data_IF_122046998231
#
_entry.id   IF_122046998231
#
_cell.length_a   1.000
_cell.length_b   1.000
_cell.length_c   1.000
_cell.angle_alpha   90.00
_cell.angle_beta   90.00
_cell.angle_gamma   90.00
#
_symmetry.space_group_name_H-M   'P 1'
#
loop_
_entity.id
_entity.type
_entity.pdbx_description
1 polymer ?
#
# COMPACT_ATOMS: atom_id res chain seq x y z
N UNK A 1 -0.10 -21.42 15.66
CA UNK A 1 0.51 -22.03 14.34
C UNK A 1 1.24 -21.48 13.59
N UNK A 2 2.64 -22.27 13.84
CA UNK A 2 3.93 -21.64 13.69
C UNK A 2 3.46 -21.47 11.90
N UNK A 3 4.10 -20.14 11.35
CA UNK A 3 4.79 -19.98 10.00
C UNK A 3 6.40 -19.63 10.01
N UNK A 4 7.15 -20.66 9.86
CA UNK A 4 8.78 -20.16 10.15
C UNK A 4 8.88 -19.76 8.60
N UNK A 5 9.92 -18.99 8.35
CA UNK A 5 10.66 -18.45 7.54
C UNK A 5 11.54 -19.28 6.64
N UNK A 6 11.46 -19.38 5.42
CA UNK A 6 12.22 -20.06 4.47
C UNK A 6 12.77 -18.67 3.56
N UNK A 7 14.19 -18.34 4.36
CA UNK A 7 14.76 -17.27 3.55
C UNK A 7 16.15 -17.65 4.46
N UNK A 8 16.36 -18.75 3.91
CA UNK A 8 18.29 -18.96 3.71
C UNK A 8 18.71 -19.93 3.04
N UNK A 9 18.73 -20.38 1.51
CA UNK A 9 19.40 -21.16 0.73
C UNK A 9 19.50 -20.62 -0.57
N UNK A 10 19.96 -19.12 -0.44
CA UNK A 10 20.82 -19.16 -1.76
C UNK A 10 21.61 -18.65 -1.32
N UNK A 11 22.62 -18.72 -0.44
CA UNK A 11 24.09 -18.23 -0.78
C UNK A 11 24.92 -19.59 0.01
N UNK A 12 24.73 -20.51 -0.70
CA UNK A 12 26.13 -21.53 -0.85
C UNK A 12 26.62 -22.39 -2.14
N UNK A 13 26.17 -21.02 -3.68
CA UNK A 13 26.28 -22.34 -4.66
C UNK A 13 27.37 -20.99 -5.49
N UNK A 14 27.84 -19.85 -4.90
CA UNK A 14 28.56 -18.60 -5.20
C UNK A 14 30.02 -18.41 -4.94
N UNK A 15 30.54 -20.13 -4.06
CA UNK A 15 31.89 -20.18 -3.28
C UNK A 15 32.47 -21.24 -3.77
N UNK A 16 32.66 -21.81 -4.78
CA UNK A 16 33.27 -22.83 -5.34
C UNK A 16 33.64 -22.56 -7.18
N UNK A 17 33.84 -21.30 -7.04
CA UNK A 17 34.13 -21.27 -8.83
C UNK A 17 35.40 -20.10 -8.83
N UNK A 18 35.53 -19.51 -7.07
CA UNK A 18 36.68 -18.52 -6.99
C UNK A 18 38.19 -18.60 -6.91
N UNK A 19 38.39 -20.13 -7.45
CA UNK A 19 40.01 -20.47 -7.16
C UNK A 19 41.11 -20.81 -8.08
N UNK A 20 41.08 -20.19 -9.06
CA UNK A 20 41.96 -20.48 -9.99
C UNK A 20 42.69 -19.16 -10.45
N UNK A 21 42.38 -17.63 -10.14
CA UNK A 21 43.02 -16.43 -10.65
C UNK A 21 43.48 -15.73 -9.71
N UNK A 22 44.86 -15.58 -9.60
CA UNK A 22 45.68 -15.00 -8.99
C UNK A 22 45.79 -14.63 -7.54
N UNK A 23 46.68 -15.79 -7.51
CA UNK A 23 47.52 -15.04 -5.96
C UNK A 23 48.04 -14.33 -6.55
N UNK A 24 48.21 -13.27 -6.08
CA UNK A 24 49.25 -12.03 -5.97
C UNK A 24 50.18 -12.44 -5.20
N UNK A 25 51.38 -12.99 -5.27
CA UNK A 25 52.58 -13.11 -4.53
C UNK A 25 53.26 -11.80 -4.76
N UNK A 26 52.58 -10.77 -3.51
CA UNK A 26 53.88 -9.45 -3.35
C UNK A 26 55.23 -9.97 -2.62
N UNK A 27 56.14 -10.84 -3.21
CA UNK A 27 57.06 -11.07 -2.90
C UNK A 27 58.01 -9.88 -2.97
N UNK A 28 58.42 -8.86 -2.17
CA UNK A 28 59.16 -7.63 -2.40
C UNK A 28 60.73 -8.20 -2.33
N UNK A 29 61.54 -9.03 -2.69
CA UNK A 29 62.80 -9.28 -3.30
C UNK A 29 63.07 -9.56 -4.69
N UNK A 30 63.80 -9.03 -4.92
CA UNK A 30 64.54 -9.74 -6.21
C UNK A 30 64.68 -10.94 -6.19
N UNK A 31 63.65 -11.30 -6.88
CA UNK A 31 63.70 -13.21 -7.52
C UNK A 31 65.21 -13.32 -8.57
N UNK A 32 66.04 -14.21 -7.36
CA UNK A 32 66.89 -14.74 -9.02
C UNK A 32 65.98 -15.13 -10.82
N UNK A 33 66.84 -14.55 -11.65
CA UNK A 33 66.04 -14.72 -13.37
C UNK A 33 65.76 -16.12 -12.97
N UNK A 34 64.34 -16.29 -13.27
CA UNK A 34 64.62 -17.54 -14.26
C UNK A 34 65.92 -18.54 -14.88
N UNK A 35 66.45 -20.01 -14.58
CA UNK A 35 67.52 -19.95 -15.06
C UNK A 35 66.84 -21.17 -15.28
N UNK A 36 67.61 -22.08 -16.07
CA UNK A 36 67.17 -23.92 -16.78
C UNK A 36 68.18 -24.21 -17.27
N UNK A 37 68.68 -25.49 -16.24
CA UNK A 37 70.22 -26.31 -16.75
C UNK A 37 69.70 -27.13 -18.26
N UNK A 38 69.89 -26.93 -19.25
CA UNK A 38 69.93 -28.37 -20.35
C UNK A 38 69.89 -29.24 -20.42
N UNK A 39 71.06 -29.71 -19.44
CA UNK A 39 71.52 -31.40 -19.13
C UNK A 39 70.48 -32.08 -18.08
N UNK A 40 69.79 -31.67 -17.61
CA UNK A 40 68.35 -32.25 -16.60
C UNK A 40 66.95 -32.63 -17.40
N UNK A 41 67.61 -32.61 -18.94
CA UNK A 41 66.07 -32.78 -19.24
C UNK A 41 66.80 -33.54 -21.22
N UNK A 42 65.57 -34.89 -21.73
CA UNK A 42 65.76 -35.46 -22.48
C UNK A 42 65.19 -34.79 -24.18
N UNK A 43 64.28 -33.92 -23.98
CA UNK A 43 63.91 -33.91 -25.29
C UNK A 43 63.51 -32.43 -24.93
N UNK A 44 63.02 -31.39 -26.57
CA UNK A 44 63.39 -30.17 -26.20
C UNK A 44 62.56 -29.61 -27.17
N UNK A 45 61.90 -28.66 -27.19
CA UNK A 45 60.74 -27.96 -28.28
C UNK A 45 60.98 -26.57 -28.58
N UNK A 46 60.79 -25.51 -29.51
CA UNK A 46 61.42 -24.53 -29.88
C UNK A 46 60.18 -23.26 -30.43
N UNK A 47 60.43 -22.58 -30.01
CA UNK A 47 59.39 -21.90 -29.81
C UNK A 47 59.51 -20.10 -30.25
N UNK A 48 59.08 -19.91 -31.16
CA UNK A 48 59.17 -18.24 -31.56
C UNK A 48 57.99 -17.76 -31.54
N UNK A 49 58.50 -16.42 -30.66
CA UNK A 49 57.41 -15.39 -30.33
C UNK A 49 57.57 -14.09 -30.19
N UNK A 50 56.33 -13.18 -30.43
CA UNK A 50 56.39 -11.75 -30.01
C UNK A 50 55.03 -11.68 -28.90
N UNK A 51 55.54 -10.66 -28.20
CA UNK A 51 54.77 -10.20 -27.24
C UNK A 51 53.67 -8.84 -27.45
N UNK A 52 52.36 -9.28 -26.87
CA UNK A 52 51.65 -7.70 -27.19
C UNK A 52 51.23 -7.35 -25.68
N UNK A 53 51.39 -6.60 -24.99
CA UNK A 53 51.06 -5.99 -23.94
C UNK A 53 50.37 -4.73 -23.88
N UNK A 54 49.04 -5.26 -23.01
CA UNK A 54 48.10 -4.36 -23.20
C UNK A 54 48.03 -3.74 -24.19
N UNK A 55 47.59 -4.59 -25.51
CA UNK A 55 47.76 -4.16 -26.90
C UNK A 55 48.87 -3.48 -27.83
N UNK A 56 50.12 -3.68 -26.65
CA UNK A 56 50.81 -2.53 -27.50
C UNK A 56 52.24 -4.09 -27.94
N UNK A 57 52.61 -4.09 -28.80
CA UNK A 57 53.54 -4.85 -29.04
C UNK A 57 55.07 -3.99 -28.66
N UNK A 58 55.59 -5.41 -27.59
CA UNK A 58 56.90 -5.25 -26.97
C UNK A 58 58.12 -5.20 -27.84
N UNK A 59 58.61 -4.37 -27.81
CA UNK A 59 59.91 -3.80 -28.88
C UNK A 59 61.39 -3.50 -28.48
N UNK A 60 60.83 -3.77 -26.99
CA UNK A 60 62.18 -3.31 -26.01
C UNK A 60 62.14 -4.13 -25.02
N UNK A 61 62.97 -5.67 -24.57
CA UNK A 61 62.93 -6.26 -23.70
C UNK A 61 63.85 -6.99 -22.50
N UNK A 62 64.44 -5.28 -22.61
CA UNK A 62 65.22 -4.93 -21.43
C UNK A 62 65.18 -5.11 -20.33
N UNK A 63 63.50 -4.87 -19.96
CA UNK A 63 63.09 -4.86 -18.56
C UNK A 63 62.22 -6.46 -18.97
N UNK A 64 62.15 -6.99 -19.14
CA UNK A 64 61.32 -8.04 -19.00
C UNK A 64 62.15 -9.59 -19.54
N UNK A 65 61.77 -10.39 -18.71
CA UNK A 65 62.05 -11.85 -18.22
C UNK A 65 61.07 -12.61 -19.13
N UNK A 66 61.35 -13.59 -20.27
CA UNK A 66 60.74 -14.00 -20.51
C UNK A 66 60.21 -15.67 -20.19
N UNK A 67 59.50 -16.43 -19.76
CA UNK A 67 59.99 -17.75 -19.34
C UNK A 67 58.42 -18.89 -19.77
N UNK A 68 58.89 -20.02 -19.90
CA UNK A 68 58.52 -21.19 -19.96
C UNK A 68 58.15 -22.23 -18.46
N UNK A 69 57.20 -22.92 -18.35
CA UNK A 69 57.06 -23.36 -17.27
C UNK A 69 56.12 -25.17 -18.04
N UNK A 70 55.78 -25.62 -16.71
CA UNK A 70 55.22 -26.96 -16.15
C UNK A 70 54.90 -26.93 -15.10
N UNK A 71 54.00 -26.41 -14.67
CA UNK A 71 53.46 -26.30 -13.09
C UNK A 71 54.45 -25.01 -12.88
N UNK A 72 55.15 -25.24 -11.76
CA UNK A 72 56.20 -24.11 -11.23
C UNK A 72 57.65 -24.03 -11.59
N UNK A 73 57.77 -25.64 -12.40
CA UNK A 73 58.97 -25.34 -12.66
C UNK A 73 59.95 -24.78 -14.60
N UNK A 74 60.68 -23.75 -14.30
CA UNK A 74 60.83 -22.83 -15.18
C UNK A 74 62.11 -24.56 -16.72
N UNK A 75 61.33 -24.32 -17.27
CA UNK A 75 61.77 -25.33 -18.63
C UNK A 75 62.32 -24.70 -19.83
N UNK A 76 62.86 -23.18 -19.62
CA UNK A 76 63.23 -22.72 -20.94
C UNK A 76 62.95 -21.03 -20.78
N UNK A 77 63.85 -20.21 -21.02
CA UNK A 77 63.80 -18.62 -21.14
C UNK A 77 63.92 -17.80 -22.01
N UNK A 78 63.51 -17.10 -22.59
CA UNK A 78 63.62 -16.76 -23.97
C UNK A 78 64.87 -15.62 -24.22
N UNK A 79 65.23 -15.79 -25.45
CA UNK A 79 66.46 -14.98 -25.78
C UNK A 79 65.97 -13.85 -26.90
N UNK A 80 65.89 -12.95 -26.99
CA UNK A 80 65.99 -12.25 -28.24
C UNK A 80 66.51 -12.20 -29.61
N UNK A 81 66.25 -12.05 -30.50
CA UNK A 81 66.82 -12.22 -31.67
C UNK A 81 66.00 -11.01 -32.57
N UNK A 82 67.65 -10.83 -33.34
CA UNK A 82 67.35 -9.70 -34.58
C UNK A 82 67.72 -10.26 -35.61
N UNK A 83 66.93 -9.94 -37.01
CA UNK A 83 67.32 -9.96 -38.19
C UNK A 83 66.69 -9.09 -38.78
N UNK A 84 67.56 -8.20 -39.91
CA UNK A 84 66.77 -7.65 -40.57
C UNK A 84 66.02 -6.14 -39.85
N UNK A 85 66.14 -6.07 -39.03
CA UNK A 85 65.38 -5.25 -37.85
C UNK A 85 64.17 -5.68 -37.11
N UNK A 86 64.02 -6.87 -37.62
CA UNK A 86 62.82 -7.42 -37.14
C UNK A 86 63.41 -8.06 -35.60
N UNK A 87 62.62 -7.98 -34.55
CA UNK A 87 62.79 -8.70 -33.02
C UNK A 87 61.97 -10.20 -33.22
N UNK A 88 62.50 -10.69 -32.49
CA UNK A 88 61.31 -11.90 -32.02
C UNK A 88 62.12 -13.02 -30.53
N UNK A 89 61.04 -13.29 -29.99
CA UNK A 89 61.61 -14.20 -28.81
C UNK A 89 62.36 -15.24 -29.41
N UNK A 90 63.44 -16.23 -28.65
CA UNK A 90 63.28 -17.53 -29.20
C UNK A 90 63.65 -18.11 -27.79
N UNK A 91 62.72 -19.18 -27.53
CA UNK A 91 62.43 -19.94 -26.36
C UNK A 91 63.00 -21.59 -26.72
N UNK A 92 64.02 -22.31 -26.22
CA UNK A 92 64.02 -23.65 -26.23
C UNK A 92 63.47 -24.24 -24.61
N UNK A 93 62.22 -24.89 -24.90
CA UNK A 93 61.28 -25.23 -23.93
C UNK A 93 61.83 -26.77 -23.87
N UNK A 94 61.90 -26.86 -22.45
CA UNK A 94 62.80 -28.72 -22.18
C UNK A 94 61.09 -29.37 -21.41
N UNK A 95 61.66 -30.95 -22.02
CA UNK A 95 60.66 -31.96 -20.74
C UNK A 95 61.70 -33.49 -20.87
N UNK A 96 61.42 -33.95 -19.67
CA UNK A 96 61.85 -35.52 -19.94
C UNK A 96 60.80 -36.32 -20.73
N UNK A 97 59.61 -35.45 -20.91
CA UNK A 97 58.35 -36.44 -21.27
C UNK A 97 58.42 -35.90 -22.96
N UNK A 98 58.25 -36.95 -23.86
CA UNK A 98 58.15 -36.46 -24.99
C UNK A 98 57.02 -35.67 -26.18
N UNK A 99 56.03 -35.76 -25.24
CA UNK A 99 54.94 -34.78 -25.49
C UNK A 99 53.90 -34.94 -24.35
N UNK A 100 52.97 -33.84 -24.54
CA UNK A 100 51.75 -33.99 -23.63
C UNK A 100 51.55 -32.78 -22.29
N UNK A 101 52.85 -32.16 -22.04
CA UNK A 101 52.83 -31.78 -21.14
C UNK A 101 52.35 -30.33 -21.76
N UNK A 102 51.34 -29.20 -20.83
CA UNK A 102 50.91 -28.00 -21.07
C UNK A 102 51.62 -26.95 -20.35
N UNK A 103 52.30 -26.09 -21.69
CA UNK A 103 53.37 -24.91 -21.42
C UNK A 103 52.46 -23.67 -20.75
N UNK A 104 52.83 -23.31 -19.77
CA UNK A 104 52.71 -21.98 -19.07
C UNK A 104 53.53 -20.95 -19.43
N UNK A 105 53.34 -19.99 -20.37
CA UNK A 105 54.53 -18.95 -20.84
C UNK A 105 54.08 -17.70 -19.77
N UNK A 106 55.29 -17.12 -19.45
CA UNK A 106 55.24 -16.02 -18.02
C UNK A 106 56.17 -14.98 -18.72
N UNK A 107 55.26 -13.56 -18.58
CA UNK A 107 56.47 -12.29 -18.81
C UNK A 107 56.76 -11.83 -17.26
N UNK A 108 58.00 -11.17 -17.09
CA UNK A 108 58.37 -10.85 -15.73
C UNK A 108 59.12 -9.78 -15.88
N UNK A 109 58.20 -8.61 -15.10
CA UNK A 109 59.29 -7.15 -15.28
C UNK A 109 60.02 -7.37 -14.64
N UNK A 110 61.23 -7.01 -15.24
CA UNK A 110 62.44 -7.26 -14.04
C UNK A 110 62.94 -5.71 -12.60
N UNK A 111 62.06 -4.95 -12.99
CA UNK A 111 61.84 -3.52 -12.46
C UNK A 111 61.25 -3.42 -11.38
N UNK A 112 59.80 -4.38 -11.43
CA UNK A 112 58.78 -4.59 -10.50
C UNK A 112 58.59 -5.96 -9.63
N UNK A 113 59.31 -6.55 -10.46
CA UNK A 113 59.11 -7.99 -10.17
C UNK A 113 57.29 -8.94 -10.79
N UNK A 114 56.99 -8.02 -11.30
CA UNK A 114 55.32 -8.47 -11.46
C UNK A 114 55.49 -9.53 -12.52
N UNK A 115 54.91 -10.85 -12.86
CA UNK A 115 54.58 -11.66 -13.63
C UNK A 115 53.66 -11.80 -14.03
N UNK A 116 53.39 -12.11 -14.91
CA UNK A 116 51.91 -12.30 -16.14
C UNK A 116 51.98 -13.43 -16.75
N UNK A 117 51.18 -14.33 -16.99
CA UNK A 117 50.62 -14.92 -18.00
C UNK A 117 50.56 -14.83 -18.91
N UNK A 118 51.39 -15.11 -20.16
CA UNK A 118 51.63 -15.27 -21.50
C UNK A 118 50.21 -16.19 -22.21
N UNK A 119 48.98 -15.45 -22.70
CA UNK A 119 48.03 -16.08 -23.37
C UNK A 119 48.50 -16.58 -25.31
N UNK A 120 48.33 -17.42 -25.59
CA UNK A 120 48.53 -17.64 -27.23
C UNK A 120 47.78 -17.60 -28.62
N UNK A 121 47.56 -16.42 -29.15
CA UNK A 121 46.36 -16.10 -29.46
C UNK A 121 45.36 -17.70 -30.51
N UNK A 122 46.70 -18.57 -30.55
CA UNK A 122 46.33 -19.55 -31.20
C UNK A 122 45.82 -21.22 -30.14
N UNK A 123 45.84 -20.74 -28.86
CA UNK A 123 45.46 -21.42 -28.10
C UNK A 123 46.23 -21.55 -26.96
N UNK A 124 46.17 -22.78 -25.93
CA UNK A 124 47.20 -23.67 -25.99
C UNK A 124 48.50 -24.05 -26.19
N UNK A 125 49.93 -24.32 -25.50
CA UNK A 125 50.78 -24.46 -26.17
C UNK A 125 50.91 -26.23 -25.31
N UNK A 126 51.02 -27.41 -26.06
CA UNK A 126 51.56 -28.71 -25.56
C UNK A 126 52.75 -28.86 -26.02
N UNK A 127 53.92 -29.28 -25.22
CA UNK A 127 54.90 -30.19 -25.38
C UNK A 127 55.08 -30.40 -26.32
N UNK A 128 56.14 -31.13 -27.46
CA UNK A 128 55.97 -31.90 -28.05
C UNK A 128 57.60 -31.96 -28.63
N UNK A 129 57.82 -33.24 -28.73
CA UNK A 129 59.50 -32.93 -28.64
C UNK A 129 59.67 -32.87 -30.21
N UNK A 130 60.91 -32.12 -30.38
CA UNK A 130 61.13 -31.26 -31.20
C UNK A 130 60.17 -30.80 -32.45
N UNK A 131 59.30 -29.98 -31.68
CA UNK A 131 58.40 -29.06 -31.66
C UNK A 131 58.79 -28.39 -32.05
N UNK A 132 57.76 -27.33 -33.00
CA UNK A 132 57.89 -25.97 -33.50
C UNK A 132 56.52 -24.69 -33.29
N UNK A 133 56.83 -24.30 -32.21
CA UNK A 133 55.68 -23.18 -32.21
C UNK A 133 56.02 -21.79 -33.01
N UNK A 134 55.09 -21.50 -33.57
CA UNK A 134 55.96 -20.02 -34.61
C UNK A 134 57.30 -20.04 -35.64
N UNK A 135 57.87 -18.99 -36.26
CA UNK A 135 58.78 -19.23 -37.14
C UNK A 135 59.44 -17.62 -37.02
N UNK A 136 60.93 -17.42 -37.31
CA UNK A 136 61.33 -16.11 -37.64
C UNK A 136 60.11 -15.28 -38.21
N UNK A 137 59.67 -15.21 -39.19
CA UNK A 137 58.97 -14.81 -40.10
C UNK A 137 57.56 -14.80 -39.82
N UNK A 138 57.41 -15.61 -38.80
CA UNK A 138 55.32 -15.83 -38.60
C UNK A 138 55.47 -16.10 -37.10
N UNK A 139 55.95 -15.29 -36.12
CA UNK A 139 55.92 -15.96 -34.74
C UNK A 139 54.64 -15.96 -33.58
N UNK A 140 54.75 -16.76 -32.94
CA UNK A 140 53.81 -16.45 -32.25
C UNK A 140 53.15 -15.19 -31.56
N UNK A 141 52.17 -14.86 -31.36
CA UNK A 141 51.71 -13.89 -30.56
C UNK A 141 50.99 -14.23 -29.34
N UNK A 142 51.55 -13.32 -28.54
CA UNK A 142 51.65 -13.75 -26.98
C UNK A 142 50.66 -12.57 -26.35
N UNK A 143 50.13 -12.58 -25.74
CA UNK A 143 49.34 -11.54 -25.15
C UNK A 143 49.48 -11.37 -23.37
N UNK A 144 50.02 -10.32 -23.13
CA UNK A 144 49.83 -10.16 -21.97
C UNK A 144 48.88 -8.58 -21.28
N UNK A 145 48.04 -9.17 -20.45
CA UNK A 145 47.38 -8.34 -20.11
C UNK A 145 47.51 -8.11 -18.43
N UNK A 146 47.75 -6.73 -17.63
CA UNK A 146 47.19 -6.64 -16.39
C UNK A 146 45.95 -6.65 -15.96
N UNK A 147 45.90 -6.59 -14.94
CA UNK A 147 44.11 -6.66 -14.44
C UNK A 147 44.34 -5.16 -13.66
N UNK A 148 42.97 -4.44 -14.29
CA UNK A 148 42.66 -3.43 -13.14
C UNK A 148 41.26 -3.41 -12.60
N UNK A 149 41.35 -2.31 -11.62
CA UNK A 149 40.02 -2.59 -10.71
C UNK A 149 38.97 -2.06 -11.27
N UNK A 150 37.95 -2.77 -11.31
CA UNK A 150 36.16 -2.21 -12.11
C UNK A 150 35.55 -2.64 -10.92
N UNK A 151 35.04 -1.06 -10.58
CA UNK A 151 34.73 -0.36 -9.15
C UNK A 151 32.97 0.30 -9.41
N UNK A 152 32.30 -0.37 -8.72
CA UNK A 152 30.66 -0.07 -8.99
C UNK A 152 30.40 0.27 -7.85
N UNK A 153 29.71 1.79 -7.58
CA UNK A 153 30.13 2.65 -6.80
C UNK A 153 28.57 3.56 -6.66
N UNK A 154 27.56 3.24 -5.62
CA UNK A 154 26.21 3.69 -5.06
C UNK A 154 26.38 4.65 -4.40
N UNK A 155 25.39 6.13 -4.89
CA UNK A 155 25.75 6.67 -3.91
C UNK A 155 26.75 7.12 -2.77
N UNK A 156 28.26 7.62 -3.96
CA UNK A 156 29.52 7.71 -3.51
C UNK A 156 29.72 6.54 -2.31
N UNK A 157 29.27 5.76 -2.21
CA UNK A 157 29.68 4.10 -1.28
C UNK A 157 30.14 2.80 -2.58
N UNK A 158 31.44 2.36 -2.07
CA UNK A 158 31.67 0.85 -2.97
C UNK A 158 30.45 0.12 -2.61
N UNK A 159 30.20 -0.48 -3.92
CA UNK A 159 29.26 -1.60 -3.89
C UNK A 159 29.94 -2.77 -4.53
N UNK A 160 30.52 -2.90 -4.91
CA UNK A 160 31.47 -4.26 -5.61
C UNK A 160 32.63 -3.83 -6.65
N UNK A 161 33.59 -4.27 -6.09
CA UNK A 161 34.91 -4.41 -6.93
C UNK A 161 35.25 -5.73 -7.27
N UNK A 162 35.81 -5.71 -8.49
CA UNK A 162 36.70 -6.81 -9.52
C UNK A 162 37.88 -6.49 -10.09
N UNK A 163 38.80 -6.98 -10.25
CA UNK A 163 40.08 -7.31 -10.91
C UNK A 163 39.50 -7.80 -11.87
N UNK A 164 39.87 -7.25 -13.68
CA UNK A 164 39.46 -7.53 -14.70
C UNK A 164 40.99 -6.87 -15.81
N UNK A 165 41.47 -8.04 -16.71
CA UNK A 165 42.37 -8.12 -17.11
C UNK A 165 41.77 -6.44 -18.30
N UNK A 166 42.52 -6.14 -18.63
CA UNK A 166 43.01 -5.33 -20.00
C UNK A 166 42.14 -5.76 -21.37
N UNK A 167 41.11 -5.08 -22.02
CA UNK A 167 40.91 -5.79 -23.03
C UNK A 167 39.30 -6.38 -22.78
N UNK A 168 39.32 -6.92 -21.59
CA UNK A 168 37.70 -7.88 -21.42
C UNK A 168 37.12 -6.96 -22.07
N UNK A 169 36.12 -7.66 -22.38
CA UNK A 169 34.33 -7.31 -22.59
C UNK A 169 33.95 -7.22 -21.43
N UNK A 170 33.04 -5.82 -21.25
CA UNK A 170 32.45 -5.48 -19.76
C UNK A 170 31.18 -6.08 -20.01
N UNK A 171 30.16 -6.03 -19.27
CA UNK A 171 28.79 -5.99 -19.13
C UNK A 171 28.80 -5.48 -17.92
N UNK A 172 27.46 -4.82 -17.86
CA UNK A 172 27.13 -4.29 -16.64
C UNK A 172 26.57 -5.26 -15.49
N UNK A 173 27.14 -4.73 -13.98
CA UNK A 173 26.25 -6.15 -12.91
C UNK A 173 24.54 -5.95 -13.03
N UNK A 174 24.25 -6.94 -12.24
CA UNK A 174 22.51 -6.56 -11.97
C UNK A 174 22.00 -4.86 -11.11
N UNK A 175 21.20 -4.57 -11.38
CA UNK A 175 21.14 -3.26 -10.61
C UNK A 175 20.49 -3.07 -9.15
N UNK A 176 21.00 -3.37 -8.57
CA UNK A 176 20.66 -3.12 -7.06
C UNK A 176 19.33 -2.58 -6.59
N UNK A 177 18.59 -3.27 -5.72
CA UNK A 177 17.50 -3.27 -5.43
C UNK A 177 17.38 -2.63 -3.57
N UNK A 178 16.35 -0.81 -3.68
CA UNK A 178 16.27 -0.68 -2.65
C UNK A 178 14.53 -0.16 -2.58
N UNK A 179 14.05 -0.66 -1.54
CA UNK A 179 13.14 -0.40 -1.31
C UNK A 179 12.39 0.94 -1.22
N UNK A 180 11.05 1.34 -2.53
CA UNK A 180 10.43 2.92 -2.43
C UNK A 180 11.84 4.01 -2.66
N UNK A 181 12.83 3.38 -3.80
CA UNK A 181 13.38 3.73 -4.87
C UNK A 181 13.35 3.49 -6.22
N UNK A 182 13.94 3.86 -7.33
CA UNK A 182 14.54 3.42 -8.66
C UNK A 182 16.09 3.66 -8.54
N UNK A 183 16.62 2.81 -8.95
CA UNK A 183 18.40 2.77 -9.54
C UNK A 183 18.29 3.95 -11.01
N UNK A 184 19.33 4.86 -11.01
CA UNK A 184 19.32 5.46 -11.94
C UNK A 184 19.82 4.85 -13.28
N UNK A 185 20.53 3.61 -12.99
CA UNK A 185 21.25 2.67 -14.35
C UNK A 185 22.80 2.93 -13.28
N UNK A 186 23.61 2.24 -14.23
CA UNK A 186 24.95 2.23 -14.51
C UNK A 186 25.21 3.38 -15.38
N UNK A 187 26.55 4.39 -15.05
CA UNK A 187 27.61 4.97 -15.92
C UNK A 187 28.53 5.31 -15.98
N UNK A 188 28.89 4.92 -16.84
CA UNK A 188 30.50 5.57 -16.57
C UNK A 188 31.66 3.61 -17.22
N UNK A 189 30.59 2.99 -17.25
CA UNK A 189 30.75 1.73 -17.83
C UNK A 189 31.40 1.93 -19.26
N UNK A 190 32.72 1.44 -19.53
CA UNK A 190 33.57 0.95 -20.96
C UNK A 190 33.07 -0.54 -21.41
N UNK A 191 33.09 0.15 -22.73
CA UNK A 191 32.81 -1.29 -23.56
C UNK A 191 33.59 -2.10 -22.97
N UNK A 192 35.08 -2.17 -22.97
CA UNK A 192 36.04 -2.87 -22.60
C UNK A 192 36.98 -2.37 -21.54
N UNK A 193 37.97 -3.71 -20.58
CA UNK A 193 38.82 -2.61 -19.48
C UNK A 193 39.78 -1.83 -20.25
N UNK A 194 40.01 -0.89 -20.24
CA UNK A 194 40.99 0.19 -20.73
C UNK A 194 42.62 -0.13 -19.43
N UNK A 195 43.33 0.32 -19.64
CA UNK A 195 44.44 0.43 -19.31
C UNK A 195 44.83 1.24 -17.65
N UNK A 196 43.83 0.93 -17.14
CA UNK A 196 43.82 1.29 -16.25
C UNK A 196 42.40 1.83 -15.27
N UNK A 197 42.13 1.73 -13.96
CA UNK A 197 41.02 1.34 -12.99
C UNK A 197 40.21 2.05 -13.53
N UNK A 198 38.93 1.82 -13.14
CA UNK A 198 37.41 2.46 -13.69
C UNK A 198 36.56 1.87 -12.46
N UNK A 199 35.78 3.66 -12.61
CA UNK A 199 34.89 3.62 -11.87
C UNK A 199 33.65 4.02 -12.28
N UNK A 200 32.11 2.62 -11.81
CA UNK A 200 31.22 3.11 -12.28
C UNK A 200 30.07 3.92 -11.32
N UNK A 201 29.45 4.19 -11.84
CA UNK A 201 28.82 4.80 -10.58
C UNK A 201 27.04 5.08 -11.03
N UNK A 202 26.28 4.10 -9.96
CA UNK A 202 24.91 4.68 -10.06
C UNK A 202 24.17 5.41 -8.62
N UNK A 203 22.93 5.77 -8.66
CA UNK A 203 22.47 6.48 -7.48
C UNK A 203 21.22 6.10 -7.52
N UNK A 204 20.70 5.83 -6.05
CA UNK A 204 19.07 5.63 -5.70
C UNK A 204 18.26 6.99 -6.06
N UNK A 205 16.78 6.98 -6.61
CA UNK A 205 16.34 8.35 -6.47
C UNK A 205 15.04 8.06 -5.94
N UNK A 206 14.56 8.37 -4.49
CA UNK A 206 13.45 8.19 -3.77
C UNK A 206 12.41 8.43 -4.77
N UNK A 207 11.05 7.52 -4.95
CA UNK A 207 10.04 7.56 -5.43
C UNK A 207 8.69 8.00 -4.57
N UNK A 208 7.87 8.58 -5.08
CA UNK A 208 7.04 9.24 -4.60
C UNK A 208 5.70 8.11 -5.33
N UNK A 209 4.78 8.17 -3.70
CA UNK A 209 3.68 7.27 -3.86
C UNK A 209 2.45 8.32 -3.61
N UNK A 210 1.21 7.64 -4.14
CA UNK A 210 -0.22 8.33 -3.31
C UNK A 210 -0.93 7.03 -2.58
N UNK A 211 -1.57 8.18 -1.72
CA UNK A 211 -2.91 7.65 -1.28
C UNK A 211 -3.81 8.15 -1.88
N UNK A 212 -5.26 7.41 -2.38
CA UNK A 212 -6.47 7.99 -2.77
C UNK A 212 -7.32 8.02 -1.46
N UNK A 213 -8.18 9.05 -1.11
CA UNK A 213 -9.39 8.47 -0.54
C UNK A 213 -10.33 8.15 -1.36
N UNK A 214 -10.93 7.55 -0.98
CA UNK A 214 -12.42 7.03 -1.75
C UNK A 214 -13.30 7.45 -0.45
N UNK A 215 -13.99 8.56 -0.70
CA UNK A 215 -15.36 8.81 0.55
C UNK A 215 -16.21 8.12 0.43
N UNK A 216 -16.61 7.09 -0.33
CA UNK A 216 -17.78 5.93 -0.51
C UNK A 216 -18.77 7.12 -0.37
N UNK A 217 -19.42 8.02 -1.28
CA UNK A 217 -20.77 8.62 -1.20
C UNK A 217 -20.58 9.57 0.21
N UNK A 218 -19.19 9.86 0.47
CA UNK A 218 -19.02 11.00 1.33
C UNK A 218 -18.48 12.50 0.72
N UNK A 219 -18.07 13.35 1.48
CA UNK A 219 -17.39 14.48 0.92
C UNK A 219 -15.92 14.29 0.54
N UNK A 220 -15.68 14.80 -0.98
CA UNK A 220 -14.46 14.74 -1.24
C UNK A 220 -13.05 14.79 -0.16
N UNK A 221 -11.92 13.82 -0.01
CA UNK A 221 -11.04 13.98 0.30
C UNK A 221 -9.65 14.21 -0.61
N UNK A 222 -8.97 14.95 -0.63
CA UNK A 222 -8.00 15.36 -1.47
C UNK A 222 -6.88 14.11 -0.72
N UNK A 223 -6.24 13.52 -2.36
CA UNK A 223 -4.85 12.51 -2.20
C UNK A 223 -4.13 13.04 -1.90
N UNK A 224 -2.90 12.02 -1.44
CA UNK A 224 -1.97 12.79 -0.67
C UNK A 224 -0.79 11.98 -1.40
N UNK A 225 0.37 12.75 -2.07
CA UNK A 225 1.44 12.28 -3.20
C UNK A 225 2.55 12.55 -2.08
N UNK A 226 3.49 12.28 -1.90
CA UNK A 226 5.00 12.39 -1.86
C UNK A 226 5.47 11.48 -1.66
N UNK A 227 7.14 11.48 -1.26
CA UNK A 227 8.17 10.71 -1.35
C UNK A 227 8.09 9.59 -0.38
N UNK A 228 8.35 8.35 -1.11
CA UNK A 228 8.28 7.39 -0.02
C UNK A 228 8.77 7.79 1.37
N UNK A 229 8.35 7.22 2.37
CA UNK A 229 8.75 6.84 4.01
C UNK A 229 8.97 8.47 4.93
N UNK A 230 8.19 9.05 3.76
CA UNK A 230 7.62 10.60 4.88
C UNK A 230 6.49 10.70 5.74
N UNK A 231 6.66 11.26 6.79
CA UNK A 231 5.59 11.11 7.70
C UNK A 231 4.10 11.93 6.91
N UNK A 232 3.38 10.93 6.68
CA UNK A 232 1.96 11.53 6.53
C UNK A 232 0.94 12.15 7.52
N UNK A 233 0.55 13.24 7.44
CA UNK A 233 -0.82 14.08 8.15
C UNK A 233 -2.21 13.88 7.62
N UNK A 234 -2.92 13.40 8.56
CA UNK A 234 -4.04 12.98 8.36
C UNK A 234 -4.78 13.91 7.46
N UNK A 235 -5.78 13.76 6.68
CA UNK A 235 -6.73 14.57 6.01
C UNK A 235 -7.78 14.71 7.23
N UNK A 236 -8.31 15.92 7.51
CA UNK A 236 -9.71 15.85 7.84
C UNK A 236 -11.30 14.94 7.47
N UNK A 237 -11.66 14.23 8.32
CA UNK A 237 -12.75 13.38 7.80
C UNK A 237 -14.02 13.18 7.00
N UNK A 238 -14.07 12.62 6.14
CA UNK A 238 -15.03 13.20 5.73
C UNK A 238 -16.64 12.93 5.91
N UNK A 239 -17.47 14.05 5.35
CA UNK A 239 -18.74 13.96 6.01
C UNK A 239 -19.79 13.14 5.01
N UNK A 240 -20.98 12.96 5.90
CA UNK A 240 -21.84 12.05 4.43
C UNK A 240 -23.43 12.68 5.48
N UNK A 241 -23.98 13.09 4.86
CA UNK A 241 -25.50 13.13 5.34
C UNK A 241 -26.29 11.72 5.93
N UNK A 242 -26.51 11.82 7.29
CA UNK A 242 -27.64 11.09 7.73
C UNK A 242 -26.52 9.66 8.33
N UNK A 243 -25.48 9.72 8.33
CA UNK A 243 -24.13 8.83 8.85
C UNK A 243 -22.84 9.13 9.66
N UNK A 244 -22.18 8.91 10.04
CA UNK A 244 -21.45 8.73 11.10
C UNK A 244 -20.10 7.83 10.79
N UNK A 245 -18.76 9.10 10.51
CA UNK A 245 -17.88 8.26 10.08
C UNK A 245 -17.37 7.53 10.72
N UNK A 246 -16.71 6.13 10.37
CA UNK A 246 -16.30 4.89 11.30
C UNK A 246 -15.21 4.80 10.97
N UNK A 247 -14.08 5.31 10.21
CA UNK A 247 -12.84 5.57 9.54
C UNK A 247 -12.36 5.06 8.81
N UNK A 248 -11.38 4.51 7.96
CA UNK A 248 -11.21 4.29 6.77
C UNK A 248 -11.04 2.57 6.73
N UNK A 249 -11.41 1.81 5.69
CA UNK A 249 -11.01 0.44 5.39
C UNK A 249 -9.73 0.11 6.01
N UNK A 250 -8.74 0.42 6.03
CA UNK A 250 -7.39 0.41 6.69
C UNK A 250 -6.64 1.17 7.53
N UNK A 251 -6.09 1.25 8.17
CA UNK A 251 -5.21 2.47 9.06
C UNK A 251 -4.34 3.15 8.44
N UNK A 252 -4.61 4.41 8.48
CA UNK A 252 -3.75 5.19 7.37
C UNK A 252 -2.21 5.21 7.75
N UNK A 253 -1.18 4.82 6.96
CA UNK A 253 -0.42 4.30 7.62
C UNK A 253 0.51 5.69 7.67
N UNK A 254 1.48 5.82 9.47
CA UNK A 254 2.19 6.66 9.98
C UNK A 254 3.40 7.29 9.04
N UNK A 255 3.67 6.73 7.79
CA UNK A 255 4.90 7.22 6.75
C UNK A 255 4.59 6.87 5.41
N UNK A 256 4.39 7.23 4.41
CA UNK A 256 3.86 6.79 2.34
C UNK A 256 4.76 5.65 2.32
N UNK A 257 4.21 4.53 2.36
CA UNK A 257 4.58 2.95 2.24
C UNK A 257 4.91 3.09 0.72
N UNK A 258 6.25 2.50 0.03
CA UNK A 258 6.71 1.93 -1.49
C UNK A 258 5.54 1.33 -2.17
N UNK A 259 4.07 1.58 -1.98
CA UNK A 259 3.13 1.36 -3.38
C UNK A 259 2.28 2.60 -3.00
N UNK A 260 1.28 2.43 -3.96
CA UNK A 260 -0.54 3.69 -3.74
C UNK A 260 -1.42 2.46 -3.17
N UNK A 261 -1.58 3.25 -2.50
CA UNK A 261 -2.70 3.15 -1.56
C UNK A 261 -4.18 3.66 -2.11
N UNK A 262 -5.38 2.88 -1.75
CA UNK A 262 -6.88 3.59 -2.02
C UNK A 262 -7.69 2.69 -0.31
N UNK A 263 -7.67 4.34 0.51
CA UNK A 263 -8.77 4.14 1.47
C UNK A 263 -9.75 4.77 1.57
N UNK A 264 -10.62 3.42 1.14
CA UNK A 264 -12.27 3.65 1.23
C UNK A 264 -12.63 4.01 2.56
N UNK A 265 -13.87 5.06 2.18
CA UNK A 265 -14.25 5.27 3.82
C UNK A 265 -15.30 4.27 4.86
N UNK A 266 -15.69 4.00 5.49
CA UNK A 266 -16.63 3.02 6.23
C UNK A 266 -17.81 4.54 7.25
N UNK A 267 -18.91 3.43 6.70
CA UNK A 267 -20.47 4.85 6.91
C UNK A 267 -21.42 4.12 8.04
N UNK A 268 -21.36 4.56 8.96
CA UNK A 268 -22.78 3.95 10.11
C UNK A 268 -23.66 4.98 10.22
N UNK A 269 -24.91 3.99 9.47
CA UNK A 269 -25.99 4.88 9.14
C UNK A 269 -26.89 5.24 10.79
N UNK A 270 -27.17 6.59 10.93
CA UNK A 270 -27.57 7.09 12.10
C UNK A 270 -29.41 6.53 12.40
N UNK A 271 -29.73 6.32 13.50
CA UNK A 271 -31.05 6.87 13.69
C UNK A 271 -31.25 8.02 14.29
N UNK A 272 -32.23 8.46 14.59
CA UNK A 272 -32.96 10.13 14.79
C UNK A 272 -34.05 9.46 15.35
N UNK A 273 -34.73 10.04 16.64
CA UNK A 273 -35.94 10.05 17.32
C UNK A 273 -36.96 10.76 16.66
N UNK A 274 -38.26 10.16 16.18
CA UNK A 274 -39.61 10.63 15.87
C UNK A 274 -40.33 10.88 17.32
N UNK A 275 -40.42 12.06 17.96
CA UNK A 275 -40.84 12.39 18.56
C UNK A 275 -42.34 12.84 18.89
N UNK A 276 -43.29 12.10 19.36
CA UNK A 276 -44.87 12.34 19.22
C UNK A 276 -45.58 12.85 20.49
N UNK A 277 -45.42 14.43 20.28
CA UNK A 277 -46.23 14.82 21.80
C UNK A 277 -47.65 15.27 21.82
N UNK A 278 -48.27 15.33 22.62
CA UNK A 278 -50.08 15.62 22.76
C UNK A 278 -50.07 16.64 24.03
N UNK A 279 -50.95 17.45 23.26
CA UNK A 279 -51.10 18.77 24.44
C UNK A 279 -50.47 19.44 25.32
N UNK A 280 -48.68 19.29 24.46
CA UNK A 280 -47.47 19.75 24.62
C UNK A 280 -46.34 18.80 25.49
N UNK A 281 -46.99 17.93 25.94
CA UNK A 281 -46.25 16.52 26.86
C UNK A 281 -46.20 15.69 25.77
N UNK A 282 -44.78 14.76 26.04
CA UNK A 282 -44.24 13.57 24.77
C UNK A 282 -45.04 12.70 25.30
N UNK A 283 -45.77 12.18 24.11
CA UNK A 283 -46.48 10.96 24.32
C UNK A 283 -46.17 9.40 23.86
N UNK A 284 -45.37 9.75 23.30
CA UNK A 284 -44.68 8.15 22.95
C UNK A 284 -42.92 8.72 21.95
N UNK A 285 -41.95 8.04 21.68
CA UNK A 285 -40.46 8.47 20.95
C UNK A 285 -40.20 7.02 20.18
N UNK A 286 -40.15 7.06 19.00
CA UNK A 286 -39.61 5.91 18.36
C UNK A 286 -38.51 6.26 17.59
N UNK A 287 -37.13 5.59 17.66
CA UNK A 287 -36.05 5.60 16.90
C UNK A 287 -36.20 4.98 15.62
N UNK A 288 -36.09 5.92 14.54
CA UNK A 288 -36.14 5.56 13.02
C UNK A 288 -34.87 6.03 12.35
N UNK A 289 -34.53 4.78 11.31
CA UNK A 289 -33.11 5.15 10.78
C UNK A 289 -33.58 5.65 9.58
N UNK A 290 -32.55 6.82 9.62
CA UNK A 290 -31.98 8.31 8.40
C UNK A 290 -32.47 7.58 6.65
N UNK A 291 -33.30 7.85 6.53
CA UNK A 291 -33.93 7.45 5.00
C UNK A 291 -35.05 6.21 4.60
N UNK A 292 -34.93 6.01 6.12
CA UNK A 292 -36.61 4.50 6.63
C UNK A 292 -38.24 5.68 6.10
N UNK A 293 -39.06 4.46 5.80
CA UNK A 293 -40.47 5.49 5.61
C UNK A 293 -40.69 5.16 7.09
N UNK A 294 -41.32 6.80 7.83
CA UNK A 294 -42.31 6.63 8.92
C UNK A 294 -43.29 6.14 8.57
N UNK A 295 -43.63 5.19 9.29
CA UNK A 295 -44.95 4.75 9.53
C UNK A 295 -46.03 5.47 11.16
N UNK A 296 -46.66 6.41 10.42
CA UNK A 296 -47.48 7.12 11.67
C UNK A 296 -47.80 6.78 12.77
N UNK A 297 -48.22 6.76 14.41
CA UNK A 297 -48.83 6.45 15.10
C UNK A 297 -49.89 6.35 15.00
N UNK A 298 -50.77 5.77 15.53
CA UNK A 298 -52.13 5.63 15.57
C UNK A 298 -52.70 6.72 16.22
N UNK A 299 -53.93 7.23 16.26
CA UNK A 299 -54.11 8.55 17.09
C UNK A 299 -54.71 8.29 18.70
N UNK A 300 -54.00 8.92 19.14
CA UNK A 300 -54.64 8.46 20.71
C UNK A 300 -55.78 8.96 20.88
N UNK A 301 -56.79 8.21 21.89
CA UNK A 301 -58.10 8.42 22.14
C UNK A 301 -58.18 8.66 23.85
N UNK A 302 -59.05 9.82 23.89
CA UNK A 302 -59.54 10.56 25.12
C UNK A 302 -61.02 10.51 25.30
N UNK A 303 -61.82 10.34 26.33
CA UNK A 303 -63.32 10.10 26.78
C UNK A 303 -63.37 11.58 26.47
N UNK A 304 -64.41 12.19 25.70
CA UNK A 304 -65.30 13.42 25.84
C UNK A 304 -64.20 14.10 24.90
N UNK A 305 -63.39 14.15 24.76
CA UNK A 305 -62.52 14.95 23.50
C UNK A 305 -61.94 14.27 21.61
N UNK A 306 -62.17 15.35 21.00
CA UNK A 306 -61.65 14.99 19.98
C UNK A 306 -59.95 14.83 19.73
N UNK A 307 -59.58 14.16 19.23
CA UNK A 307 -57.86 14.22 18.83
C UNK A 307 -57.88 15.19 17.43
N UNK A 308 -56.64 16.33 17.44
CA UNK A 308 -56.78 17.13 16.09
C UNK A 308 -56.39 16.36 15.07
N UNK A 309 -55.87 14.88 15.15
CA UNK A 309 -55.21 14.61 14.30
C UNK A 309 -53.19 14.87 14.39
N UNK A 310 -52.23 14.36 13.81
CA UNK A 310 -51.00 14.49 14.48
C UNK A 310 -50.75 15.55 12.83
N UNK A 311 -49.36 16.12 13.39
CA UNK A 311 -48.72 17.76 12.65
C UNK A 311 -48.48 16.71 11.21
N UNK A 312 -48.26 17.58 10.11
CA UNK A 312 -47.15 17.06 9.17
C UNK A 312 -46.06 16.11 9.29
N UNK A 313 -46.03 14.53 8.85
CA UNK A 313 -44.91 13.99 9.53
C UNK A 313 -44.50 13.51 7.93
N UNK A 314 -43.35 13.86 7.86
CA UNK A 314 -42.25 13.46 6.71
C UNK A 314 -42.13 12.17 6.65
N UNK A 315 -42.15 11.75 5.09
CA UNK A 315 -42.01 10.45 4.42
C UNK A 315 -40.88 9.36 4.66
N UNK A 316 -40.05 9.82 5.14
CA UNK A 316 -38.69 9.50 5.19
C UNK A 316 -38.34 10.12 6.41
N UNK A 317 -37.37 9.46 7.45
CA UNK A 317 -36.49 10.05 8.81
C UNK A 317 -35.50 11.14 8.39
N UNK A 318 -35.53 12.24 8.34
CA UNK A 318 -34.80 12.72 7.58
C UNK A 318 -33.37 13.31 8.48
N UNK A 319 -32.21 13.63 8.29
CA UNK A 319 -31.25 13.62 9.35
C UNK A 319 -31.23 14.31 10.62
N UNK A 320 -32.14 14.55 11.24
CA UNK A 320 -32.37 15.32 12.80
C UNK A 320 -33.84 14.53 12.86
N UNK A 321 -33.77 14.33 14.50
CA UNK A 321 -35.08 14.15 14.90
C UNK A 321 -36.50 14.91 14.77
N UNK A 322 -37.10 14.68 14.34
CA UNK A 322 -38.82 15.14 14.00
C UNK A 322 -40.08 15.25 15.59
N UNK A 323 -39.97 16.08 15.39
CA UNK A 323 -41.29 16.62 16.57
C UNK A 323 -42.60 16.81 15.56
N UNK A 324 -43.55 15.85 16.09
CA UNK A 324 -45.02 15.41 15.66
C UNK A 324 -45.86 16.22 16.47
N UNK A 325 -46.74 16.75 16.26
CA UNK A 325 -47.72 17.13 17.56
C UNK A 325 -49.67 17.28 17.08
N UNK A 326 -49.98 17.05 18.33
CA UNK A 326 -51.37 16.63 18.01
C UNK A 326 -51.89 17.22 19.73
N UNK A 327 -53.14 17.87 19.68
CA UNK A 327 -54.05 18.30 20.29
C UNK A 327 -55.36 17.58 21.06
N UNK A 328 -55.97 17.38 22.01
CA UNK A 328 -57.40 17.05 22.43
C UNK A 328 -58.19 18.45 22.62
N UNK A 329 -59.19 18.77 21.69
CA UNK A 329 -60.32 19.66 22.42
C UNK A 329 -61.78 18.93 23.24
N UNK A 330 -62.00 19.18 23.75
CA UNK A 330 -63.34 18.87 24.51
C UNK A 330 -64.12 19.01 23.77
N UNK A 331 -64.86 18.06 24.11
CA UNK A 331 -66.10 17.87 23.05
C UNK A 331 -67.31 18.64 23.78
N UNK A 332 -68.79 19.18 22.67
CA UNK A 332 -69.73 19.65 23.58
C UNK A 332 -71.01 18.24 23.16
N UNK A 333 -72.14 18.05 24.58
CA UNK A 333 -72.86 17.27 24.12
C UNK A 333 -73.98 18.20 24.42
N UNK A 334 -75.48 17.33 23.52
CA UNK A 334 -76.60 17.88 23.92
C UNK A 334 -77.21 17.24 25.15
N UNK A 335 -77.97 18.30 26.21
CA UNK A 335 -78.73 18.14 27.27
C UNK A 335 -80.20 18.93 26.69
N UNK A 336 -81.23 17.58 26.23
CA UNK A 336 -81.92 17.57 25.71
C UNK A 336 -83.51 17.64 26.78
N UNK A 337 -83.76 18.96 27.45
CA UNK A 337 -85.34 18.99 28.18
C UNK A 337 -86.54 18.15 27.48
N UNK A 338 -87.20 17.58 28.02
CA UNK A 338 -88.40 17.23 27.44
C UNK A 338 -89.34 17.27 28.48
N UNK A 339 -90.48 18.01 27.57
CA UNK A 339 -91.81 17.90 28.67
C UNK A 339 -93.19 17.19 28.07
N UNK A 340 -93.84 16.38 28.45
CA UNK A 340 -94.76 15.17 28.10
C UNK A 340 -94.33 14.54 26.59
N UNK A 341 -92.98 14.21 27.05
CA UNK A 341 -92.29 13.96 25.28
C UNK A 341 -91.82 14.27 24.35
N UNK A 342 -92.03 16.16 24.30
CA UNK A 342 -91.77 16.76 23.02
C UNK A 342 -90.28 17.59 23.89
N UNK A 343 -89.74 18.04 22.98
CA UNK A 343 -88.31 18.79 23.16
C UNK A 343 -88.81 19.81 23.66
N UNK A 344 -88.33 20.20 24.66
CA UNK A 344 -88.85 22.02 25.55
C UNK A 344 -87.88 22.88 24.62
N UNK A 345 -86.20 22.02 25.40
CA UNK A 345 -85.12 23.04 25.22
C UNK A 345 -83.86 22.23 24.83
N UNK A 346 -82.70 22.30 24.43
CA UNK A 346 -81.86 21.75 23.93
C UNK A 346 -80.66 23.21 24.15
N UNK A 347 -79.61 22.19 24.87
CA UNK A 347 -78.67 23.04 25.46
C UNK A 347 -77.28 22.42 25.02
N UNK A 348 -76.59 22.85 24.73
CA UNK A 348 -74.96 22.27 24.78
C UNK A 348 -74.04 22.79 25.46
N UNK A 349 -73.47 21.12 26.40
CA UNK A 349 -72.55 21.68 27.30
C UNK A 349 -71.66 20.67 27.24
N UNK A 350 -70.14 21.59 27.57
CA UNK A 350 -69.03 20.59 27.28
C UNK A 350 -68.65 19.71 28.49
N UNK A 351 -68.27 18.74 27.65
CA UNK A 351 -67.84 17.27 28.93
C UNK A 351 -67.29 17.62 29.93
N UNK A 352 -67.39 16.97 31.02
CA UNK A 352 -67.29 17.39 32.63
C UNK A 352 -67.30 18.32 33.09
N UNK A 353 -68.45 19.39 32.63
CA UNK A 353 -68.59 20.63 33.41
C UNK A 353 -69.97 20.17 33.70
N UNK A 354 -70.22 20.50 35.47
CA UNK A 354 -71.65 20.50 35.30
C UNK A 354 -72.81 21.72 34.54
N UNK A 355 -73.99 20.86 34.23
CA UNK A 355 -74.69 21.39 33.35
C UNK A 355 -75.55 22.43 34.09
N UNK A 356 -76.24 23.57 33.79
CA UNK A 356 -77.37 24.66 34.04
C UNK A 356 -78.65 23.56 34.31
N UNK A 357 -78.90 23.86 35.48
CA UNK A 357 -80.54 23.71 35.34
C UNK A 357 -81.50 24.43 35.10
N UNK A 358 -82.16 23.65 34.46
CA UNK A 358 -83.36 24.69 33.59
C UNK A 358 -84.53 24.97 34.83
N UNK A 359 -84.98 25.93 34.38
CA UNK A 359 -86.60 26.60 35.43
C UNK A 359 -87.55 25.80 34.93
N UNK A 360 -88.29 25.54 36.19
CA UNK A 360 -89.76 24.66 35.71
C UNK A 360 -90.59 25.14 34.93
N UNK A 361 -91.27 25.01 33.75
CA UNK A 361 -91.86 25.32 32.77
C UNK A 361 -93.21 25.42 33.44
N UNK A 362 -93.80 26.67 33.15
CA UNK A 362 -95.58 26.72 33.78
C UNK A 362 -96.39 26.38 32.29
N UNK A 363 -97.32 26.04 33.03
CA UNK A 363 -98.69 25.49 32.67
C UNK A 363 -99.98 25.57 33.18
N UNK A 364 -101.15 26.41 32.95
CA UNK A 364 -101.81 26.96 33.80
C UNK A 364 -103.06 25.62 34.09
N UNK A 365 -103.60 25.55 34.93
CA UNK A 365 -104.43 24.50 35.42
C UNK A 365 -103.36 23.33 35.62
N UNK A 366 -102.16 23.42 35.60
CA UNK A 366 -101.43 22.55 35.35
C UNK A 366 -99.75 22.23 36.96
N UNK A 367 -100.09 21.35 37.07
CA UNK A 367 -98.72 21.11 38.27
C UNK A 367 -97.17 20.58 37.35
N UNK A 368 -95.72 20.71 36.99
CA UNK A 368 -95.25 20.45 36.60
C UNK A 368 -94.39 19.73 37.74
N UNK A 369 -94.21 18.07 37.69
CA UNK A 369 -93.37 17.43 38.60
C UNK A 369 -92.05 17.42 39.02
N UNK A 370 -91.58 17.83 38.42
CA UNK A 370 -90.01 18.52 38.35
C UNK A 370 -89.40 17.85 37.09
N UNK A 371 -87.67 18.79 36.90
CA UNK A 371 -87.32 17.42 36.06
C UNK A 371 -86.83 15.98 36.68
N UNK A 372 -86.32 15.23 35.86
CA UNK A 372 -85.78 14.05 36.05
C UNK A 372 -84.40 14.13 36.41
N UNK A 373 -83.70 13.49 37.05
CA UNK A 373 -82.07 13.23 37.29
C UNK A 373 -81.58 14.11 36.29
N UNK A 374 -80.70 15.11 36.52
CA UNK A 374 -79.52 15.94 35.63
C UNK A 374 -78.20 15.37 36.17
N UNK A 375 -77.54 14.85 34.98
CA UNK A 375 -76.29 14.35 35.81
C UNK A 375 -75.42 15.89 36.28
N UNK A 376 -74.49 15.17 37.39
CA UNK A 376 -73.63 16.14 38.10
C UNK A 376 -72.37 16.63 37.14
N UNK A 377 -72.03 16.23 36.23
CA UNK A 377 -71.65 16.78 35.04
C UNK A 377 -72.04 15.94 33.86
N UNK A 378 -71.77 16.42 32.72
CA UNK A 378 -72.48 16.10 31.62
C UNK A 378 -71.04 14.98 31.14
N UNK A 379 -71.66 14.55 30.72
CA UNK A 379 -71.52 12.42 30.47
C UNK A 379 -70.78 12.69 28.77
N UNK A 380 -69.90 11.63 28.04
CA UNK A 380 -69.59 11.69 26.83
C UNK A 380 -70.45 11.35 25.25
N UNK A 381 -72.06 11.59 26.22
CA UNK A 381 -73.11 11.47 25.11
C UNK A 381 -74.13 12.16 25.68
N UNK A 382 -74.52 12.63 24.32
CA UNK A 382 -76.28 13.77 24.99
C UNK A 382 -77.40 12.99 26.18
N UNK A 383 -77.91 13.54 26.70
CA UNK A 383 -78.73 13.50 27.94
C UNK A 383 -79.36 13.98 27.43
N UNK A 384 -80.86 12.99 27.94
CA UNK A 384 -82.54 13.16 27.62
C UNK A 384 -83.02 13.24 29.26
N UNK A 385 -83.36 14.37 30.03
CA UNK A 385 -84.15 14.66 30.92
C UNK A 385 -85.61 15.35 30.36
N UNK A 386 -86.27 14.25 31.50
CA UNK A 386 -87.78 14.50 31.16
C UNK A 386 -88.72 15.13 32.30
N UNK A 387 -89.70 15.97 32.28
CA UNK A 387 -90.56 16.00 33.01
C UNK A 387 -91.77 16.05 32.86
N UNK A 388 -92.89 16.25 33.33
CA UNK A 388 -94.52 16.01 33.01
C UNK A 388 -94.79 16.91 33.26
N UNK A 389 -96.48 17.52 32.97
CA UNK A 389 -97.40 18.23 33.69
C UNK A 389 -98.42 17.31 34.18
N UNK A 390 -99.24 17.37 35.11
CA UNK A 390 -100.11 17.22 35.89
C UNK A 390 -101.50 17.81 35.83
N UNK A 391 -102.60 17.90 35.13
CA UNK A 391 -103.73 18.27 35.72
C UNK A 391 -103.97 18.39 37.20
N UNK A 392 -104.51 20.02 37.58
CA UNK A 392 -104.79 20.12 38.74
C UNK A 392 -106.10 19.75 39.17
N UNK A 393 -106.49 19.21 40.16
CA UNK A 393 -108.45 19.09 40.46
C UNK A 393 -108.52 20.25 41.56
N UNK A 394 -109.83 20.58 41.10
CA UNK A 394 -109.98 21.86 42.17
C UNK A 394 -111.96 21.63 42.63
N UNK A 395 -112.04 21.53 43.56
CA UNK A 395 -113.11 21.58 44.59
C UNK A 395 -114.44 22.99 43.85
N UNK A 396 -115.45 22.07 43.46
CA UNK A 396 -116.20 23.03 43.00
C UNK A 396 -117.34 22.95 44.58
N UNK A 397 -117.20 24.31 45.00
CA UNK A 397 -117.91 24.95 47.08
C UNK A 397 -119.08 25.41 46.29
N UNK A 398 -120.47 24.54 46.36
CA UNK A 398 -121.72 25.38 46.51
C UNK A 398 -122.38 25.88 47.68
N UNK A 399 -122.13 26.94 47.63
CA UNK A 399 -122.94 27.83 49.02
C UNK A 399 -124.21 27.55 48.67
N UNK A 400 -125.47 27.29 49.88
CA UNK A 400 -126.49 27.51 49.99
C UNK A 400 -126.67 28.29 51.04
N UNK A 401 -127.27 29.62 50.81
CA UNK A 401 -127.93 30.68 51.40
C UNK A 401 -128.74 30.07 52.32
#
# INVERSE_FOLDING_TARGET
MTHIHTKSLWLLIATLLLSVFGARAQDSGSEAPWTVNPHDYKYDMTLYANIVFDGTPITDFSHYQVGAFVGDECRGTAEVQTKDEAQWLYLRVRSNQPQGENIVLRLRDTDTGEVLNLQPESGEITFESQGLGGRPGSPLVLNAARSYSLTYIVGGVEHYTEEVPYGTTLTPIEYPEREGHSFSGWTGLPLTMPAHDVEVTGEFVINQYTITFDANGGSEVAPITQDYNTAITAPDAPTREGYTFMGWNEELPATMPARDLTLTAQWQINTYNLIYNVDGMTYTMVPVTYGDAITPEPNPTKEGHTFSGWSEIPATMPAHDVEVTGSFTVNTYKLVYKVDGEVYKTIEVTYGTAPATEAAPEKEGHTFSGWSEIPATMPAHDVEVTGRFTVNTYNLVYKVD
#
